data_IF_307390887627
#
_entry.id   IF_307390887627
#
_cell.length_a   1.000
_cell.length_b   1.000
_cell.length_c   1.000
_cell.angle_alpha   90.00
_cell.angle_beta   90.00
_cell.angle_gamma   90.00
#
_symmetry.space_group_name_H-M   'P 1'
#
loop_
_entity.id
_entity.type
_entity.pdbx_description
1 polymer ?
#
# COMPACT_ATOMS: atom_id res chain seq x y z
N UNK A 1 -32.52 -15.74 20.17
CA UNK A 1 -30.96 -14.75 20.37
C UNK A 1 -30.18 -15.30 19.81
N UNK A 2 -28.93 -14.51 18.64
CA UNK A 2 -28.40 -14.44 18.06
C UNK A 2 -27.45 -13.55 18.23
N UNK A 3 -26.31 -13.84 18.82
CA UNK A 3 -25.48 -12.81 19.47
C UNK A 3 -24.54 -12.68 18.26
N UNK A 4 -24.56 -11.28 17.82
CA UNK A 4 -23.72 -10.91 16.86
C UNK A 4 -22.57 -10.48 16.93
N UNK A 5 -21.49 -11.18 16.91
CA UNK A 5 -20.08 -10.89 17.05
C UNK A 5 -19.76 -9.29 16.52
N UNK A 6 -19.16 -8.32 17.16
CA UNK A 6 -18.95 -7.42 16.68
C UNK A 6 -17.33 -7.60 16.85
N UNK A 7 -16.69 -8.50 16.13
CA UNK A 7 -15.02 -7.60 16.60
C UNK A 7 -14.92 -6.89 15.60
N UNK A 8 -15.11 -5.54 16.63
CA UNK A 8 -14.57 -4.54 16.54
C UNK A 8 -13.29 -4.16 15.35
N UNK A 9 -13.24 -3.84 14.24
CA UNK A 9 -12.06 -4.08 13.82
C UNK A 9 -10.49 -2.61 14.39
N UNK A 10 -11.21 -2.05 15.33
CA UNK A 10 -10.05 -1.28 16.17
C UNK A 10 -8.99 -2.15 17.15
N UNK A 11 -8.98 -3.65 17.12
CA UNK A 11 -8.28 -3.94 18.12
C UNK A 11 -6.89 -5.14 17.99
N UNK A 12 -6.59 -4.64 16.54
CA UNK A 12 -5.52 -4.53 16.06
C UNK A 12 -4.44 -3.57 15.93
N UNK A 13 -3.15 -3.86 16.75
CA UNK A 13 -2.66 -2.63 17.35
C UNK A 13 -1.83 -2.51 15.30
N UNK A 14 -1.48 -1.49 15.33
CA UNK A 14 -0.45 -1.61 13.80
C UNK A 14 0.80 -2.09 13.77
N UNK A 15 0.90 -2.57 13.05
CA UNK A 15 1.79 -3.03 12.78
C UNK A 15 2.91 -2.81 11.84
N UNK A 16 4.08 -3.15 11.53
CA UNK A 16 5.04 -3.09 10.58
C UNK A 16 4.47 -3.71 9.33
N UNK A 17 4.00 -4.75 9.53
CA UNK A 17 3.77 -5.47 8.27
C UNK A 17 2.20 -4.64 7.28
N UNK A 18 1.57 -3.79 8.21
CA UNK A 18 0.61 -3.22 7.42
C UNK A 18 1.33 -1.97 6.26
N UNK A 19 2.54 -1.62 6.27
CA UNK A 19 3.32 -1.14 5.56
C UNK A 19 3.68 -1.63 4.58
N UNK A 20 3.29 -2.94 4.35
CA UNK A 20 3.54 -3.92 2.66
C UNK A 20 2.63 -3.37 1.48
N UNK A 21 1.01 -2.76 1.96
CA UNK A 21 0.65 -2.23 0.91
C UNK A 21 1.04 -1.31 0.20
N UNK A 22 2.49 -0.49 0.55
CA UNK A 22 3.14 0.42 -0.22
C UNK A 22 3.81 -0.34 -1.27
N UNK A 23 4.15 -1.55 -0.98
CA UNK A 23 4.87 -2.75 -1.72
C UNK A 23 4.13 -3.22 -2.85
N UNK A 24 2.56 -3.20 -2.54
CA UNK A 24 1.85 -3.13 -3.66
C UNK A 24 1.61 -2.45 -4.88
N UNK A 25 2.19 -1.24 -4.87
CA UNK A 25 2.49 0.13 -5.64
C UNK A 25 4.07 0.08 -6.03
N UNK A 26 4.66 1.33 -6.79
CA UNK A 26 5.69 1.79 -6.65
C UNK A 26 6.74 1.77 -5.69
N UNK A 27 6.35 1.46 -4.54
CA UNK A 27 7.33 1.59 -3.67
C UNK A 27 8.12 0.31 -3.11
N UNK A 28 9.20 1.10 -2.51
CA UNK A 28 10.82 -0.21 -3.03
C UNK A 28 11.18 -0.39 -1.23
N UNK A 29 11.53 -1.66 -1.33
CA UNK A 29 12.14 -2.47 -0.14
C UNK A 29 13.76 -2.63 -0.35
N UNK A 30 14.86 -2.20 0.04
CA UNK A 30 16.08 -2.63 -0.03
C UNK A 30 17.31 -2.76 1.43
N UNK A 31 17.35 -4.35 1.65
CA UNK A 31 18.04 -4.33 2.61
C UNK A 31 19.84 -3.54 2.94
N UNK A 32 19.82 -3.26 3.79
CA UNK A 32 20.97 -2.42 3.92
C UNK A 32 21.52 -2.71 5.55
N UNK A 33 22.82 -3.14 5.28
CA UNK A 33 24.36 -3.62 6.10
C UNK A 33 24.91 -4.62 5.93
N UNK A 34 25.74 -5.37 6.46
CA UNK A 34 26.67 -6.37 6.47
C UNK A 34 25.89 -8.06 7.04
N UNK A 35 26.14 -8.58 6.20
CA UNK A 35 25.48 -10.02 7.20
C UNK A 35 25.96 -9.97 8.82
N UNK A 36 24.70 -10.10 9.54
CA UNK A 36 24.78 -10.43 11.28
C UNK A 36 24.31 -8.73 11.69
N UNK A 37 24.57 -7.91 10.70
CA UNK A 37 24.05 -6.45 11.71
C UNK A 37 22.86 -5.43 10.41
N UNK A 38 22.01 -6.50 9.54
CA UNK A 38 21.45 -6.10 8.77
C UNK A 38 19.62 -5.66 9.20
N UNK A 39 19.59 -4.59 8.33
CA UNK A 39 18.06 -3.64 8.15
C UNK A 39 17.64 -3.85 7.02
N UNK A 40 16.44 -3.36 6.91
CA UNK A 40 16.24 -2.70 5.42
C UNK A 40 15.20 -1.13 5.96
N UNK A 41 15.21 -0.69 4.86
CA UNK A 41 14.63 0.25 4.58
C UNK A 41 13.47 0.50 3.45
N UNK A 42 12.16 0.88 3.21
CA UNK A 42 11.28 1.02 2.97
C UNK A 42 10.98 2.17 2.30
N UNK A 43 10.63 2.50 1.27
CA UNK A 43 10.18 4.14 0.31
C UNK A 43 9.61 4.00 -0.57
N UNK A 44 8.46 5.20 -0.74
CA UNK A 44 7.43 5.29 -1.78
C UNK A 44 7.91 6.95 -2.18
N UNK A 45 8.06 7.12 -3.69
CA UNK A 45 8.06 8.44 -4.18
C UNK A 45 5.96 8.46 -4.25
N UNK A 46 5.12 9.47 -4.16
CA UNK A 46 4.02 10.07 -4.34
C UNK A 46 3.97 11.19 -4.80
N UNK A 47 2.56 11.06 -5.17
CA UNK A 47 2.63 12.48 -6.33
C UNK A 47 2.26 13.38 -5.61
N UNK A 48 1.95 13.72 -4.28
CA UNK A 48 1.06 14.86 -3.54
C UNK A 48 1.98 14.66 -2.03
N UNK A 49 2.26 15.65 -1.45
CA UNK A 49 3.11 15.67 -0.22
C UNK A 49 1.95 15.26 1.25
N UNK A 50 0.94 15.31 0.92
CA UNK A 50 -0.10 14.94 1.70
C UNK A 50 0.20 13.66 1.77
N UNK A 51 0.49 12.65 1.15
CA UNK A 51 0.08 10.93 0.82
C UNK A 51 1.27 10.72 1.39
N UNK A 52 2.85 11.37 1.12
CA UNK A 52 3.84 11.06 1.98
C UNK A 52 3.78 11.42 3.58
N UNK A 53 2.80 12.20 3.75
CA UNK A 53 3.00 12.89 5.58
C UNK A 53 1.68 11.59 5.85
N UNK A 54 0.57 10.89 4.81
CA UNK A 54 -0.26 9.90 5.73
C UNK A 54 0.85 8.82 6.18
N UNK A 55 1.43 8.56 4.93
CA UNK A 55 2.44 7.53 4.91
C UNK A 55 3.32 7.36 5.72
N UNK A 56 3.79 8.35 6.07
CA UNK A 56 4.57 8.81 7.42
C UNK A 56 4.44 8.47 8.75
N UNK A 57 2.85 8.75 8.95
CA UNK A 57 1.93 8.57 10.15
C UNK A 57 2.05 7.09 10.42
N UNK A 58 1.61 6.47 9.01
CA UNK A 58 1.25 4.84 9.41
C UNK A 58 2.87 4.70 9.96
N UNK A 59 3.61 4.72 9.56
CA UNK A 59 5.08 4.38 9.55
C UNK A 59 5.35 4.83 11.36
N UNK A 60 5.48 5.59 11.61
CA UNK A 60 5.51 6.00 12.90
C UNK A 60 4.34 5.30 13.81
N UNK A 61 2.95 4.81 13.35
CA UNK A 61 1.99 3.95 13.99
C UNK A 61 2.67 2.86 13.96
N UNK A 62 3.40 2.30 13.06
CA UNK A 62 3.75 0.59 13.04
C UNK A 62 5.28 0.57 13.81
N UNK A 63 5.47 2.03 14.65
CA UNK A 63 6.74 1.88 15.51
C UNK A 63 7.98 2.44 15.11
N UNK A 64 8.31 2.80 13.68
CA UNK A 64 9.17 3.01 13.10
C UNK A 64 9.29 4.80 13.00
N UNK A 65 10.64 5.03 12.43
CA UNK A 65 11.24 6.65 12.08
C UNK A 65 10.66 6.57 10.68
N UNK A 66 9.62 8.06 10.42
CA UNK A 66 9.56 8.08 9.37
C UNK A 66 10.57 9.31 9.01
N UNK A 67 11.27 9.49 7.63
CA UNK A 67 11.85 10.97 7.14
C UNK A 67 10.74 11.30 5.81
N UNK A 68 10.75 12.64 5.62
CA UNK A 68 10.00 12.82 4.98
C UNK A 68 11.20 13.81 3.81
N UNK A 69 11.06 13.46 2.47
CA UNK A 69 12.06 14.08 1.80
C UNK A 69 11.45 14.08 0.14
N UNK A 70 12.52 14.64 -0.83
CA UNK A 70 11.91 14.90 -1.89
C UNK A 70 12.73 13.76 -3.23
N UNK A 71 12.27 14.02 -4.19
CA UNK A 71 13.35 13.15 -4.99
C UNK A 71 13.98 14.71 -5.81
N UNK A 72 15.10 14.03 -6.60
CA UNK A 72 16.05 15.29 -7.12
C UNK A 72 15.60 15.77 -8.20
N UNK A 73 14.24 15.32 -9.07
CA UNK A 73 13.26 15.57 -9.87
C UNK A 73 11.84 16.08 -9.00
N UNK A 74 12.10 16.89 -7.32
CA UNK A 74 11.21 17.14 -6.80
C UNK A 74 10.18 16.69 -6.52
N UNK A 75 10.02 15.67 -6.37
CA UNK A 75 8.52 14.95 -6.44
C UNK A 75 8.62 14.27 -4.74
N UNK A 76 8.07 13.93 -3.89
CA UNK A 76 7.78 13.78 -2.72
C UNK A 76 7.94 12.17 -2.29
N UNK A 77 8.49 12.07 -1.13
CA UNK A 77 8.76 10.77 -0.98
C UNK A 77 9.04 10.68 0.44
N UNK A 78 8.90 9.61 0.67
CA UNK A 78 8.70 9.00 2.54
C UNK A 78 9.17 8.37 1.99
N UNK A 79 10.30 7.39 3.28
CA UNK A 79 10.93 6.40 3.56
C UNK A 79 11.33 6.28 4.68
N UNK A 80 11.36 5.05 5.40
CA UNK A 80 11.82 4.75 6.96
C UNK A 80 13.62 4.72 7.18
N UNK A 81 13.89 5.49 8.32
CA UNK A 81 15.21 5.08 8.68
C UNK A 81 15.32 3.28 8.75
N UNK A 82 16.64 3.25 8.38
CA UNK A 82 17.05 1.73 8.76
C UNK A 82 16.84 0.88 10.13
N UNK A 83 15.95 -0.32 9.71
CA UNK A 83 15.22 -0.79 10.79
C UNK A 83 15.74 -2.73 10.68
N UNK A 84 15.97 -3.64 11.33
CA UNK A 84 15.77 -4.70 11.21
C UNK A 84 14.12 -5.50 11.68
N UNK A 85 13.63 -4.92 11.99
CA UNK A 85 11.96 -4.91 11.91
C UNK A 85 11.78 -5.07 10.65
N UNK A 86 12.10 -4.33 9.39
CA UNK A 86 11.73 -4.35 8.17
C UNK A 86 12.41 -5.87 7.23
N UNK A 87 13.51 -6.63 8.01
CA UNK A 87 13.97 -7.53 6.86
C UNK A 87 13.27 -8.49 7.16
N UNK A 88 12.39 -9.03 7.29
CA UNK A 88 11.29 -10.28 7.04
C UNK A 88 10.25 -9.73 5.80
N UNK A 89 9.98 -8.21 5.96
CA UNK A 89 9.30 -7.88 4.43
C UNK A 89 10.11 -8.13 3.56
N UNK A 90 11.31 -7.40 3.79
CA UNK A 90 11.99 -7.46 2.84
C UNK A 90 12.65 -8.77 1.96
N UNK A 91 12.84 -9.70 2.56
CA UNK A 91 13.22 -11.17 2.34
C UNK A 91 11.65 -11.89 2.32
N UNK A 92 10.18 -11.83 2.39
CA UNK A 92 9.26 -11.79 1.19
C UNK A 92 9.17 -11.45 0.17
N UNK A 93 9.45 -10.04 0.12
CA UNK A 93 8.73 -9.33 -1.17
C UNK A 93 9.99 -9.09 -1.83
N UNK A 94 11.48 -9.49 -1.71
CA UNK A 94 12.58 -9.31 -2.88
C UNK A 94 13.13 -10.91 -3.09
N UNK A 95 13.26 -11.02 -4.24
CA UNK A 95 14.27 -12.03 -5.00
C UNK A 95 15.56 -11.95 -5.45
N UNK A 96 16.18 -11.93 -4.88
CA UNK A 96 17.52 -10.77 -5.37
C UNK A 96 17.14 -9.25 -5.40
N UNK A 97 17.30 -8.85 -6.83
CA UNK A 97 16.76 -7.18 -6.75
C UNK A 97 15.67 -7.02 -7.30
N UNK A 98 14.87 -8.41 -7.71
CA UNK A 98 13.20 -8.24 -8.07
C UNK A 98 12.20 -8.16 -7.31
N UNK A 99 11.48 -7.03 -7.31
CA UNK A 99 9.87 -7.45 -6.64
C UNK A 99 9.61 -8.38 -6.48
N UNK A 100 8.64 -9.27 -5.71
CA UNK A 100 7.59 -10.03 -5.78
C UNK A 100 6.63 -9.94 -4.77
N UNK A 101 5.38 -10.78 -5.05
CA UNK A 101 4.87 -11.04 -4.42
C UNK A 101 4.48 -11.91 -3.28
N UNK A 102 4.42 -12.10 -1.58
CA UNK A 102 4.73 -13.31 -0.93
C UNK A 102 3.79 -14.36 -1.73
N UNK A 103 3.62 -15.18 -1.36
CA UNK A 103 2.64 -16.50 -1.72
C UNK A 103 2.07 -16.28 -0.70
N UNK A 104 0.48 -16.56 -0.77
CA UNK A 104 -0.81 -16.46 -0.47
C UNK A 104 -0.99 -14.81 0.48
N UNK A 105 0.08 -13.87 0.44
CA UNK A 105 -0.41 -12.51 0.98
C UNK A 105 -1.67 -12.23 0.47
N UNK A 106 -2.40 -11.50 1.59
CA UNK A 106 -3.65 -10.92 1.38
C UNK A 106 -3.29 -9.15 1.94
N UNK A 107 -3.91 -8.34 1.54
CA UNK A 107 -4.12 -7.16 1.74
C UNK A 107 -5.03 -6.70 3.12
N UNK A 108 -5.01 -6.53 4.28
CA UNK A 108 -6.13 -6.39 4.88
C UNK A 108 -6.05 -4.84 5.29
N UNK A 109 -7.20 -4.52 6.25
CA UNK A 109 -7.46 -3.08 5.67
C UNK A 109 -5.94 -1.75 6.17
N UNK A 110 -5.09 -1.96 6.89
CA UNK A 110 -4.29 -1.14 6.74
C UNK A 110 -3.07 -1.38 5.30
N UNK A 111 -2.95 -2.48 4.99
CA UNK A 111 -2.38 -2.54 4.01
C UNK A 111 -3.02 -1.74 2.55
N UNK A 112 -4.44 -2.09 2.87
CA UNK A 112 -5.14 -1.42 1.72
C UNK A 112 -5.26 -0.37 1.76
N UNK A 113 -5.08 0.20 2.88
CA UNK A 113 -4.93 1.89 2.97
C UNK A 113 -3.42 2.54 2.20
N UNK A 114 -2.45 1.64 3.02
CA UNK A 114 -1.28 1.91 2.47
C UNK A 114 -1.08 2.03 1.22
N UNK A 115 -1.53 0.92 0.21
CA UNK A 115 -1.86 0.86 -1.30
C UNK A 115 -2.63 2.42 -1.95
N UNK A 116 -3.31 2.34 -1.00
CA UNK A 116 -4.46 3.84 -1.22
C UNK A 116 -3.59 5.07 -1.18
N UNK A 117 -3.06 5.22 -0.36
CA UNK A 117 -2.18 5.96 -0.04
C UNK A 117 -1.05 6.75 -1.04
N UNK A 118 -0.34 5.04 -1.41
CA UNK A 118 0.65 5.06 -2.70
C UNK A 118 0.16 5.37 -3.81
N UNK A 119 -0.79 4.90 -4.33
CA UNK A 119 -1.00 4.69 -5.50
C UNK A 119 -2.75 4.69 -6.00
N UNK A 120 -3.45 4.99 -4.88
CA UNK A 120 -5.21 5.27 -5.04
C UNK A 120 -5.17 6.50 -5.91
N UNK A 121 -6.39 6.93 -7.03
CA UNK A 121 -6.84 7.30 -7.29
C UNK A 121 -8.46 7.10 -8.03
N UNK A 122 -9.26 8.45 -8.20
CA UNK A 122 -10.15 8.17 -8.60
C UNK A 122 -10.71 7.95 -10.11
N UNK A 123 -11.02 7.41 -10.90
CA UNK A 123 -11.36 7.10 -12.31
C UNK A 123 -12.62 7.11 -12.43
N UNK A 124 -13.42 8.24 -13.12
CA UNK A 124 -15.15 8.40 -13.15
C UNK A 124 -16.11 7.59 -11.95
N UNK A 125 -16.83 6.64 -11.89
CA UNK A 125 -17.39 5.84 -11.15
C UNK A 125 -16.41 4.52 -10.60
N UNK A 126 -15.34 4.75 -11.33
CA UNK A 126 -14.41 3.95 -10.56
C UNK A 126 -12.98 4.22 -9.71
N UNK A 127 -12.61 3.48 -8.99
CA UNK A 127 -11.27 3.45 -7.93
C UNK A 127 -10.32 2.45 -8.90
N UNK A 128 -9.12 3.33 -8.73
CA UNK A 128 -7.67 3.23 -8.88
C UNK A 128 -6.94 2.84 -8.31
N UNK A 129 -6.22 1.31 -7.64
CA UNK A 129 -5.16 0.98 -6.90
C UNK A 129 -3.94 0.09 -8.59
N UNK A 130 -3.01 1.54 -8.05
CA UNK A 130 -1.67 1.67 -9.03
C UNK A 130 -0.78 0.21 -8.82
N UNK A 131 -0.52 0.20 -9.71
CA UNK A 131 1.30 -0.92 -9.70
C UNK A 131 2.10 -0.23 -9.94
N UNK A 132 3.39 -1.51 -9.66
CA UNK A 132 4.49 -1.05 -10.32
C UNK A 132 4.78 -1.18 -11.63
N UNK A 133 5.24 -0.37 -12.39
CA UNK A 133 5.32 -0.94 -13.74
C UNK A 133 6.75 -0.99 -14.33
N UNK A 134 7.65 -1.37 -12.99
CA UNK A 134 8.79 -1.84 -13.51
C UNK A 134 8.94 -3.57 -12.87
N UNK A 135 7.94 -3.82 -12.31
CA UNK A 135 7.81 -5.35 -11.86
C UNK A 135 6.58 -5.81 -12.09
N UNK A 136 6.26 -5.87 -13.46
CA UNK A 136 5.02 -6.46 -14.18
C UNK A 136 4.43 -8.15 -14.01
N UNK A 137 5.62 -8.99 -13.16
CA UNK A 137 5.09 -10.14 -12.91
C UNK A 137 4.49 -9.99 -11.12
N UNK A 138 4.15 -8.69 -10.23
CA UNK A 138 3.52 -8.79 -9.05
C UNK A 138 1.62 -8.09 -9.53
N UNK A 139 1.84 -7.99 -10.57
CA UNK A 139 0.17 -7.44 -11.24
C UNK A 139 -0.84 -8.71 -10.88
N UNK A 140 -0.85 -9.39 -11.73
CA UNK A 140 -1.37 -10.52 -11.32
C UNK A 140 -1.69 -11.47 -10.18
N UNK A 141 -0.74 -11.63 -9.21
CA UNK A 141 -0.88 -11.99 -7.78
C UNK A 141 -1.63 -11.04 -7.11
N UNK A 142 -1.21 -9.98 -7.45
CA UNK A 142 -1.93 -8.70 -6.53
C UNK A 142 -3.41 -8.61 -7.07
N UNK A 143 -4.16 -8.46 -8.09
CA UNK A 143 -4.93 -8.84 -8.59
C UNK A 143 -5.89 -9.85 -7.84
N UNK A 144 -5.15 -11.15 -7.90
CA UNK A 144 -5.69 -12.42 -7.50
C UNK A 144 -5.68 -12.29 -5.60
N UNK A 145 -5.18 -11.31 -5.03
CA UNK A 145 -5.17 -11.06 -3.60
C UNK A 145 -6.37 -10.77 -3.45
N UNK A 146 -6.54 -9.24 -3.79
CA UNK A 146 -7.66 -8.29 -3.80
C UNK A 146 -9.24 -8.87 -3.95
N UNK A 147 -8.91 -9.57 -5.15
CA UNK A 147 -10.29 -10.84 -5.52
C UNK A 147 -10.67 -11.77 -4.38
N UNK A 148 -9.27 -12.19 -3.52
CA UNK A 148 -9.19 -12.96 -2.53
C UNK A 148 -10.12 -12.27 -1.12
N UNK A 149 -10.14 -11.27 -0.69
CA UNK A 149 -10.39 -10.13 0.03
C UNK A 149 -12.22 -9.46 0.04
N UNK A 150 -12.37 -10.05 -1.10
CA UNK A 150 -14.12 -9.96 -1.80
C UNK A 150 -13.88 -8.31 -3.01
N UNK A 151 -12.63 -7.90 -3.07
CA UNK A 151 -12.73 -6.63 -4.02
C UNK A 151 -12.30 -7.22 -5.42
N UNK A 152 -12.80 -7.78 -6.36
CA UNK A 152 -12.48 -8.51 -7.55
C UNK A 152 -12.34 -7.04 -8.61
N UNK A 153 -11.10 -6.92 -8.85
CA UNK A 153 -10.98 -5.73 -9.72
C UNK A 153 -10.63 -6.27 -11.50
N UNK A 154 -10.40 -5.23 -12.81
CA UNK A 154 -10.21 -5.24 -13.53
C UNK A 154 -8.47 -4.74 -13.79
N UNK A 155 -7.68 -5.79 -14.17
CA UNK A 155 -6.14 -5.20 -14.07
C UNK A 155 -6.39 -4.50 -15.90
N UNK A 156 -5.65 -3.12 -15.40
CA UNK A 156 -5.85 -2.22 -16.87
C UNK A 156 -4.26 -1.97 -17.10
N UNK A 157 -3.91 -1.01 -17.84
CA UNK A 157 -3.30 -0.19 -18.15
C UNK A 157 -1.67 -1.01 -18.35
N UNK A 158 -1.46 -1.88 -18.43
CA UNK A 158 -0.36 -3.09 -18.98
C UNK A 158 0.76 -2.61 -20.15
N UNK A 159 -0.43 -2.15 -21.09
CA UNK A 159 0.57 -1.23 -22.25
C UNK A 159 0.86 -0.26 -22.37
N UNK A 160 0.21 0.89 -21.21
CA UNK A 160 0.37 1.87 -21.09
C UNK A 160 1.30 2.48 -20.23
N UNK A 161 1.79 1.93 -19.49
CA UNK A 161 3.34 1.98 -18.61
C UNK A 161 2.59 3.00 -17.28
N UNK A 162 1.07 2.66 -17.42
CA UNK A 162 0.55 2.92 -16.02
C UNK A 162 -0.42 1.86 -15.42
N UNK A 163 0.06 0.78 -15.06
CA UNK A 163 -0.69 -0.60 -14.68
C UNK A 163 -1.55 -0.35 -13.73
N UNK A 164 -2.41 -0.86 -13.55
CA UNK A 164 -3.65 -0.43 -12.30
C UNK A 164 -5.01 -1.66 -12.17
N UNK A 165 -5.01 -2.10 -10.88
CA UNK A 165 -6.05 -2.25 -10.49
C UNK A 165 -7.98 -1.65 -10.71
N UNK A 166 -8.44 -1.56 -11.94
CA UNK A 166 -9.66 -0.89 -11.69
C UNK A 166 -10.96 -1.66 -10.64
N UNK A 167 -11.30 -1.14 -10.02
CA UNK A 167 -12.30 -1.51 -8.93
C UNK A 167 -13.71 -0.64 -9.50
N UNK A 168 -14.94 -1.50 -9.94
CA UNK A 168 -15.98 -0.98 -10.25
C UNK A 168 -17.20 -1.47 -9.86
N UNK A 169 -18.06 -0.79 -9.57
CA UNK A 169 -19.50 -1.01 -8.70
C UNK A 169 -19.64 -0.89 -7.31
N UNK A 170 -21.14 -0.49 -7.14
CA UNK A 170 -20.93 0.00 -5.57
C UNK A 170 -20.21 -0.99 -4.62
N UNK A 171 -20.50 -2.33 -4.22
CA UNK A 171 -20.74 -3.17 -3.46
C UNK A 171 -19.15 -3.42 -3.32
N UNK A 172 -18.12 -3.22 -4.40
CA UNK A 172 -16.87 -3.37 -4.30
C UNK A 172 -16.30 -2.29 -4.06
N UNK A 173 -16.49 -0.81 -4.54
CA UNK A 173 -16.27 0.20 -3.97
C UNK A 173 -16.64 0.20 -2.36
N UNK A 174 -17.59 -0.05 -1.92
CA UNK A 174 -18.24 0.06 -0.70
C UNK A 174 -17.30 -0.61 0.50
N UNK A 175 -16.82 -2.30 -0.26
CA UNK A 175 -15.88 -2.74 0.71
C UNK A 175 -14.52 -2.24 0.41
N UNK A 176 -13.77 -1.42 -0.30
CA UNK A 176 -12.41 -0.82 -0.41
C UNK A 176 -12.75 0.34 0.61
N UNK A 177 -13.87 1.32 0.14
CA UNK A 177 -14.09 2.03 1.92
C UNK A 177 -14.38 1.48 2.99
N UNK A 178 -14.67 1.02 3.88
CA UNK A 178 -15.00 0.09 4.83
C UNK A 178 -13.55 -0.50 5.12
N UNK A 179 -12.75 -0.94 4.25
CA UNK A 179 -11.43 -1.14 4.93
C UNK A 179 -10.56 0.00 4.69
N UNK A 180 -10.28 0.73 3.72
CA UNK A 180 -9.24 1.90 3.71
C UNK A 180 -9.88 3.00 4.49
N UNK A 181 -10.96 2.87 5.40
CA UNK A 181 -11.53 3.98 6.12
C UNK A 181 -11.09 5.27 5.68
N UNK A 182 -11.95 6.51 6.53
CA UNK A 182 -11.74 7.37 6.49
C UNK A 182 -10.60 8.87 5.60
N UNK A 183 -10.44 9.69 4.92
CA UNK A 183 -9.65 10.17 4.18
C UNK A 183 -8.53 10.64 5.68
N UNK A 184 -7.21 10.70 4.94
CA UNK A 184 -6.33 11.72 6.01
C UNK A 184 -7.07 13.31 6.08
N UNK A 185 -6.93 13.81 7.06
CA UNK A 185 -7.28 15.33 7.16
C UNK A 185 -6.53 16.42 6.31
N UNK A 186 -5.93 16.28 4.95
CA UNK A 186 -5.70 16.89 4.42
C UNK A 186 -7.10 17.68 3.21
N UNK A 187 -7.11 18.22 2.46
CA UNK A 187 -8.15 19.01 2.04
C UNK A 187 -8.40 18.19 0.86
N UNK A 188 -6.85 17.79 0.52
CA UNK A 188 -7.00 17.41 -1.00
C UNK A 188 -7.30 16.25 -1.14
N UNK A 189 -6.90 15.41 0.05
CA UNK A 189 -6.68 13.76 0.30
C UNK A 189 -8.52 13.34 0.14
N UNK A 190 -9.85 13.84 0.42
CA UNK A 190 -10.95 13.57 -0.20
C UNK A 190 -11.19 14.23 -1.30
N UNK A 191 -11.01 14.82 -2.45
CA UNK A 191 -11.07 14.26 -3.53
C UNK A 191 -10.14 13.02 -4.11
N UNK A 192 -9.50 12.39 -3.62
CA UNK A 192 -8.41 11.25 -4.73
C UNK A 192 -8.78 10.04 -3.69
N UNK A 193 -9.66 9.94 -2.34
CA UNK A 193 -9.98 9.38 -1.45
C UNK A 193 -11.09 7.84 -1.93
N UNK A 194 -10.92 6.87 -1.91
CA UNK A 194 -12.12 6.02 -2.67
C UNK A 194 -13.94 6.61 -2.39
N UNK A 195 -14.38 6.66 -2.91
CA UNK A 195 -15.77 6.97 -2.81
C UNK A 195 -17.29 6.06 -3.13
N UNK A 196 -18.25 5.85 -3.11
CA UNK A 196 -19.26 5.32 -3.28
C UNK A 196 -20.01 5.64 -4.42
#
# INVERSE_FOLDING_TARGET
>A
MSQLSFFTAESVPPAVADLAGVLAASGQIVMVGAPGDQGARLSAVVDQLWRASALAEMIREAGLVPELGRTDEDTPLVRTAVSPALVGIAAEWTRGAVKTVPPRWLPGPRELRAWTLAAGHPEGDHYLLGLDPHAPDTHSPLASALMRVGIAPTLIGTRGGRPALRISGRRRLSRLVENVGEPPSDADASALWPRV
#
